data_IF_487504379072
#
_entry.id   IF_487504379072
#
_cell.length_a   1.000
_cell.length_b   1.000
_cell.length_c   1.000
_cell.angle_alpha   90.00
_cell.angle_beta   90.00
_cell.angle_gamma   90.00
#
_symmetry.space_group_name_H-M   'P 1'
#
loop_
_entity.id
_entity.type
_entity.pdbx_description
1 polymer ?
#
# COMPACT_ATOMS: atom_id res chain seq x y z
N UNK A 1 -9.11 15.57 18.99
CA UNK A 1 -10.07 14.48 17.69
C UNK A 1 -11.33 14.15 18.97
N UNK A 2 -12.28 14.01 18.24
CA UNK A 2 -13.47 13.40 18.91
C UNK A 2 -13.50 11.70 18.84
N UNK A 3 -14.27 11.16 19.86
CA UNK A 3 -14.40 9.43 19.44
C UNK A 3 -14.61 8.93 18.03
N UNK A 4 -15.42 9.41 17.29
CA UNK A 4 -15.39 8.54 15.85
C UNK A 4 -13.89 9.05 15.40
N UNK A 5 -13.30 9.57 15.30
CA UNK A 5 -11.88 9.68 14.98
C UNK A 5 -11.27 8.47 15.25
N UNK A 6 -11.14 8.14 16.63
CA UNK A 6 -10.72 7.08 17.09
C UNK A 6 -10.96 5.65 17.01
N UNK A 7 -12.18 5.65 16.25
CA UNK A 7 -13.40 4.89 15.90
C UNK A 7 -12.51 4.42 14.14
N UNK A 8 -12.56 5.40 13.66
CA UNK A 8 -12.02 4.73 12.22
C UNK A 8 -10.59 4.40 12.09
N UNK A 9 -9.78 5.28 13.30
CA UNK A 9 -8.52 5.22 13.49
C UNK A 9 -8.02 3.45 13.45
N UNK A 10 -9.07 2.52 14.36
CA UNK A 10 -9.08 1.43 15.09
C UNK A 10 -9.87 0.63 14.25
N UNK A 11 -10.60 0.89 13.27
CA UNK A 11 -11.10 -0.05 12.21
C UNK A 11 -10.13 0.13 10.80
N UNK A 12 -9.27 1.17 10.99
CA UNK A 12 -8.61 0.94 10.04
C UNK A 12 -6.93 0.22 10.28
N UNK A 13 -6.53 0.50 11.65
CA UNK A 13 -5.48 -0.32 11.97
C UNK A 13 -6.02 -1.63 11.42
N UNK A 14 -7.26 -2.47 12.57
CA UNK A 14 -7.01 -3.90 11.81
C UNK A 14 -7.50 -4.34 10.75
N UNK A 15 -7.91 -3.31 10.03
CA UNK A 15 -8.26 -4.04 7.91
C UNK A 15 -7.19 -3.66 7.66
N UNK A 16 -5.98 -3.09 8.35
CA UNK A 16 -4.93 -2.87 7.25
C UNK A 16 -3.61 -4.05 8.06
N UNK A 17 -4.10 -4.25 9.37
CA UNK A 17 -3.40 -5.50 9.63
C UNK A 17 -3.62 -6.93 9.08
N UNK A 18 -4.58 -7.03 9.12
CA UNK A 18 -5.07 -8.31 8.37
C UNK A 18 -4.65 -7.88 6.95
N UNK A 19 -4.83 -7.51 5.82
CA UNK A 19 -4.32 -7.07 4.73
C UNK A 19 -3.10 -7.44 4.36
N UNK A 20 -1.81 -7.23 5.51
CA UNK A 20 -0.49 -7.77 5.59
C UNK A 20 -0.46 -8.92 6.12
N UNK A 21 -1.31 -9.28 7.25
CA UNK A 21 -1.34 -10.75 7.83
C UNK A 21 -1.40 -12.15 6.79
N UNK A 22 -2.59 -11.42 5.72
CA UNK A 22 -3.14 -12.28 4.76
C UNK A 22 -2.28 -12.32 3.63
N UNK A 23 -1.22 -11.61 3.29
CA UNK A 23 -0.41 -11.56 2.26
C UNK A 23 0.56 -13.10 2.57
N UNK A 24 0.91 -12.60 4.16
CA UNK A 24 1.74 -13.64 4.66
C UNK A 24 1.46 -15.69 4.68
N UNK A 25 -0.13 -15.63 4.95
CA UNK A 25 -1.01 -16.42 5.30
C UNK A 25 -1.07 -17.06 3.36
N UNK A 26 -1.37 -16.31 2.97
CA UNK A 26 -1.46 -16.43 1.41
C UNK A 26 -0.51 -17.88 0.33
N UNK A 27 1.26 -16.98 1.23
CA UNK A 27 2.28 -17.33 0.73
C UNK A 27 2.29 -18.77 1.18
N UNK A 28 1.45 -19.35 2.50
CA UNK A 28 2.34 -19.99 3.16
C UNK A 28 0.99 -21.02 2.49
N UNK A 29 0.10 -20.33 2.00
CA UNK A 29 -1.19 -21.84 1.57
C UNK A 29 -0.51 -22.22 0.25
N UNK A 30 0.10 -21.40 -0.77
CA UNK A 30 0.53 -21.55 -2.05
C UNK A 30 1.62 -22.48 -2.17
N UNK A 31 2.37 -21.95 -0.91
CA UNK A 31 3.66 -23.43 -0.73
C UNK A 31 3.03 -24.69 -0.17
N UNK A 32 1.81 -24.74 0.45
CA UNK A 32 1.77 -25.85 1.07
C UNK A 32 0.91 -26.68 -0.04
N UNK A 33 0.13 -26.20 -0.88
CA UNK A 33 -0.32 -26.62 -1.83
C UNK A 33 0.97 -26.86 -3.06
N UNK A 34 1.84 -26.90 -2.73
CA UNK A 34 3.12 -26.92 -3.85
C UNK A 34 2.44 -26.26 -5.23
N UNK A 35 2.22 -25.06 -5.07
CA UNK A 35 1.83 -24.12 -6.34
C UNK A 35 3.61 -23.75 -6.39
N UNK A 36 3.26 -23.06 -8.09
CA UNK A 36 4.36 -22.83 -8.84
C UNK A 36 5.35 -21.24 -8.03
N UNK A 37 6.61 -20.96 -7.59
CA UNK A 37 7.13 -19.79 -6.78
C UNK A 37 6.22 -18.55 -7.87
N UNK A 38 5.69 -18.47 -8.93
CA UNK A 38 5.12 -17.45 -9.58
C UNK A 38 3.49 -17.37 -9.01
N UNK A 39 3.39 -17.90 -8.62
CA UNK A 39 1.63 -17.39 -7.77
C UNK A 39 2.17 -17.14 -6.63
N UNK A 40 3.15 -16.98 -5.91
CA UNK A 40 3.81 -16.00 -4.65
C UNK A 40 3.60 -14.50 -5.25
N UNK A 41 4.44 -14.73 -6.38
CA UNK A 41 4.61 -13.32 -6.75
C UNK A 41 3.38 -12.27 -7.19
N UNK A 42 2.75 -13.22 -7.91
CA UNK A 42 1.34 -12.74 -8.67
C UNK A 42 0.59 -12.63 -7.51
N UNK A 43 0.19 -12.81 -5.82
CA UNK A 43 -0.64 -12.37 -5.28
C UNK A 43 -0.34 -10.62 -5.25
N UNK A 44 0.70 -9.92 -5.37
CA UNK A 44 0.76 -8.83 -4.92
C UNK A 44 0.04 -7.62 -6.44
N UNK A 45 0.56 -8.15 -8.13
CA UNK A 45 -1.14 -7.88 -8.88
C UNK A 45 -2.03 -8.07 -8.58
N UNK A 46 -2.37 -9.44 -8.31
CA UNK A 46 -4.02 -9.38 -7.91
C UNK A 46 -4.65 -8.49 -7.00
N UNK A 47 -4.22 -8.05 -5.63
CA UNK A 47 -4.22 -7.70 -4.99
C UNK A 47 -4.89 -6.02 -5.98
N UNK A 48 -3.85 -5.73 -6.34
CA UNK A 48 -3.90 -4.13 -7.06
C UNK A 48 -4.26 -4.37 -7.85
N UNK A 49 -5.16 -5.29 -8.53
CA UNK A 49 -6.02 -5.27 -10.04
C UNK A 49 -7.26 -4.62 -9.89
N UNK A 50 -7.86 -4.77 -8.95
CA UNK A 50 -9.33 -3.82 -8.98
C UNK A 50 -8.98 -2.41 -7.86
N UNK A 51 -7.93 -1.84 -7.76
CA UNK A 51 -7.47 -0.51 -7.61
C UNK A 51 -6.99 0.13 -8.98
N UNK A 52 -6.84 -0.31 -10.03
CA UNK A 52 -6.74 -0.13 -11.55
C UNK A 52 -8.11 -0.08 -12.12
N UNK A 53 -9.12 -0.78 -12.53
CA UNK A 53 -9.88 -1.47 -12.82
C UNK A 53 -10.96 -0.76 -12.64
N UNK A 54 -11.16 -0.64 -11.16
CA UNK A 54 -12.42 0.20 -10.77
C UNK A 54 -12.24 1.48 -10.53
N UNK A 55 -10.85 1.97 -10.32
CA UNK A 55 -9.99 2.88 -10.46
C UNK A 55 -11.30 4.61 -10.19
N UNK A 56 -11.92 4.36 -11.67
CA UNK A 56 -13.38 5.04 -11.61
C UNK A 56 -14.51 5.51 -10.99
N UNK A 57 -14.89 4.19 -10.30
CA UNK A 57 -16.03 3.75 -9.88
C UNK A 57 -16.43 3.89 -8.39
N UNK A 58 -14.90 3.36 -7.81
CA UNK A 58 -14.80 3.17 -6.23
C UNK A 58 -14.96 4.87 -5.87
N UNK A 59 -14.69 5.74 -6.40
CA UNK A 59 -14.93 7.07 -5.45
C UNK A 59 -16.35 7.41 -5.52
N UNK A 60 -17.37 7.34 -6.77
CA UNK A 60 -18.82 7.50 -6.92
C UNK A 60 -19.44 6.71 -5.84
N UNK A 61 -19.27 5.22 -5.67
CA UNK A 61 -19.57 3.94 -4.39
C UNK A 61 -19.33 4.48 -3.13
N UNK A 62 -18.17 5.41 -2.94
CA UNK A 62 -17.83 6.18 -1.64
C UNK A 62 -19.08 7.00 -1.37
N UNK A 63 -18.77 7.98 -2.54
CA UNK A 63 -19.98 9.04 -1.94
C UNK A 63 -21.41 8.68 -2.46
N UNK A 64 -22.03 7.61 -2.64
CA UNK A 64 -23.07 7.25 -2.68
C UNK A 64 -23.43 6.50 -1.38
N UNK A 65 -22.71 6.03 -0.33
CA UNK A 65 -23.11 5.72 1.06
C UNK A 65 -22.16 6.44 2.32
N UNK A 66 -22.93 6.32 2.93
CA UNK A 66 -22.49 6.72 4.61
C UNK A 66 -21.17 5.81 4.41
N UNK A 67 -19.71 7.41 4.72
CA UNK A 67 -18.22 6.54 4.70
C UNK A 67 -18.29 5.37 5.60
N UNK A 68 -18.59 5.16 6.95
CA UNK A 68 -18.71 3.76 7.74
C UNK A 68 -19.64 2.85 6.86
N UNK A 69 -20.60 2.84 6.13
CA UNK A 69 -21.16 1.67 5.50
C UNK A 69 -19.97 1.32 4.40
N UNK A 70 -19.90 2.20 3.31
CA UNK A 70 -18.47 1.43 2.45
C UNK A 70 -17.28 0.83 2.88
N UNK A 71 -17.05 1.49 3.88
CA UNK A 71 -16.17 0.42 5.20
C UNK A 71 -16.30 -0.36 5.54
N UNK A 72 -17.53 -0.79 5.96
CA UNK A 72 -18.13 -2.31 6.52
C UNK A 72 -18.48 -2.81 5.36
N UNK A 73 -19.07 -2.91 3.97
CA UNK A 73 -19.20 -3.26 3.17
C UNK A 73 -17.90 -3.81 2.25
N UNK A 74 -17.15 -2.99 2.45
CA UNK A 74 -15.76 -3.41 1.62
C UNK A 74 -14.80 -4.56 2.59
N UNK A 75 -14.78 -4.25 4.33
CA UNK A 75 -14.44 -5.34 4.93
C UNK A 75 -15.55 -6.39 4.70
N UNK A 76 -16.77 -6.88 4.62
CA UNK A 76 -17.18 -7.95 4.20
C UNK A 76 -16.58 -8.73 2.72
N UNK A 77 -16.53 -7.95 2.06
CA UNK A 77 -15.78 -8.39 0.73
C UNK A 77 -14.84 -8.92 1.13
N UNK A 78 -13.99 -8.35 2.05
CA UNK A 78 -12.27 -9.03 2.37
C UNK A 78 -12.68 -10.64 3.10
N UNK A 79 -13.64 -10.43 4.25
CA UNK A 79 -14.13 -11.95 4.53
C UNK A 79 -14.61 -12.69 3.70
N UNK A 80 -15.35 -12.17 2.55
CA UNK A 80 -15.61 -13.23 1.52
C UNK A 80 -14.42 -13.80 1.07
N UNK A 81 -13.43 -13.20 0.61
CA UNK A 81 -12.38 -13.08 0.34
C UNK A 81 -11.56 -14.29 0.82
N UNK A 82 -11.27 -14.46 2.14
CA UNK A 82 -11.10 -15.42 3.26
C UNK A 82 -11.51 -16.94 3.11
N UNK A 83 -12.98 -16.26 3.48
CA UNK A 83 -13.79 -17.61 3.41
C UNK A 83 -13.61 -18.36 1.85
N UNK A 84 -13.42 -18.13 0.58
CA UNK A 84 -13.23 -18.64 -0.48
C UNK A 84 -11.97 -19.18 -0.52
N UNK A 85 -10.39 -18.53 0.15
CA UNK A 85 -9.41 -19.38 0.41
C UNK A 85 -9.63 -20.68 1.21
N UNK A 86 -10.22 -20.85 2.20
CA UNK A 86 -10.83 -21.81 3.41
C UNK A 86 -11.48 -23.10 2.60
N UNK A 87 -12.56 -22.12 1.71
CA UNK A 87 -13.36 -23.56 0.82
C UNK A 87 -12.60 -24.03 -0.23
N UNK A 88 -11.05 -23.64 -0.48
CA UNK A 88 -10.77 -24.30 -1.39
C UNK A 88 -10.66 -23.63 -2.96
N UNK A 89 -10.96 -22.51 -3.14
CA UNK A 89 -10.90 -21.09 -3.99
C UNK A 89 -9.27 -21.14 -4.28
N UNK A 90 -8.50 -20.67 -5.24
CA UNK A 90 -7.07 -20.96 -5.71
C UNK A 90 -7.08 -19.32 -4.94
N UNK A 91 -6.02 -19.47 -4.09
CA UNK A 91 -5.54 -18.35 -3.36
C UNK A 91 -5.42 -17.26 -4.09
N UNK A 92 -5.12 -17.12 -5.33
CA UNK A 92 -4.81 -15.52 -5.73
C UNK A 92 -5.99 -15.34 -6.80
N UNK A 93 -6.96 -15.59 -6.66
CA UNK A 93 -8.69 -14.99 -7.22
C UNK A 93 -8.89 -14.98 -5.65
N UNK A 94 -8.87 -15.42 -4.58
CA UNK A 94 -9.48 -15.05 -3.33
C UNK A 94 -8.81 -14.06 -2.81
N UNK A 95 -7.20 -13.78 -2.98
CA UNK A 95 -6.79 -12.49 -2.86
C UNK A 95 -7.01 -11.13 -3.55
N UNK A 96 -7.33 -11.49 -4.90
CA UNK A 96 -7.76 -10.20 -5.81
C UNK A 96 -9.39 -9.49 -5.05
N UNK A 97 -10.37 -10.44 -4.85
CA UNK A 97 -11.69 -10.13 -3.70
C UNK A 97 -10.98 -9.15 -2.72
N UNK A 98 -9.81 -9.54 -1.85
CA UNK A 98 -9.25 -8.95 -0.62
C UNK A 98 -9.75 -7.50 -1.44
N UNK A 99 -8.72 -7.57 -2.68
CA UNK A 99 -8.06 -6.29 -3.15
C UNK A 99 -9.21 -5.58 -3.32
N UNK A 100 -10.23 -6.00 -4.03
CA UNK A 100 -11.47 -5.51 -4.50
C UNK A 100 -11.99 -4.44 -2.96
N UNK A 101 -12.32 -5.59 -2.08
CA UNK A 101 -12.34 -4.85 -0.68
C UNK A 101 -11.67 -3.59 -0.14
N UNK A 102 -10.38 -3.60 -0.49
CA UNK A 102 -9.34 -2.69 -0.35
C UNK A 102 -9.42 -1.26 -0.89
N UNK A 103 -9.60 -1.60 -2.36
CA UNK A 103 -9.83 -0.71 -2.96
C UNK A 103 -11.08 -0.07 -2.93
N UNK A 104 -12.44 -0.59 -2.92
CA UNK A 104 -13.54 0.32 -2.56
C UNK A 104 -13.44 0.81 -0.95
N UNK A 105 -12.62 0.57 0.08
CA UNK A 105 -12.13 0.80 1.35
C UNK A 105 -11.38 2.53 1.20
N UNK A 106 -10.67 2.72 0.57
CA UNK A 106 -9.86 3.48 0.20
C UNK A 106 -10.08 4.62 0.25
N UNK A 107 -11.17 5.25 -0.69
CA UNK A 107 -11.81 6.30 -1.01
C UNK A 107 -12.97 6.66 0.04
N UNK A 108 -13.51 5.89 1.13
CA UNK A 108 -14.17 5.83 2.25
C UNK A 108 -13.15 6.83 2.95
N UNK A 109 -12.05 5.78 3.06
CA UNK A 109 -10.87 6.29 4.69
C UNK A 109 -10.84 7.65 4.71
N UNK A 110 -10.37 8.50 3.40
CA UNK A 110 -9.67 9.33 3.15
C UNK A 110 -10.57 10.32 3.63
N UNK A 111 -11.85 10.01 2.40
CA UNK A 111 -13.10 11.13 2.56
C UNK A 111 -13.51 11.49 3.96
N UNK A 112 -14.04 10.22 4.92
CA UNK A 112 -14.51 11.06 6.07
C UNK A 112 -13.61 11.78 6.78
N UNK A 113 -12.46 11.68 6.85
CA UNK A 113 -11.28 12.81 7.43
C UNK A 113 -11.82 14.24 7.25
N UNK A 114 -12.23 14.48 5.95
CA UNK A 114 -12.78 15.83 4.77
C UNK A 114 -14.02 16.16 5.62
N UNK A 115 -14.62 15.05 5.84
CA UNK A 115 -16.08 15.09 6.74
C UNK A 115 -16.62 15.86 7.62
N UNK A 116 -15.38 15.14 8.52
CA UNK A 116 -15.86 14.99 10.13
C UNK A 116 -14.98 16.48 10.56
N UNK A 117 -13.54 16.67 10.30
CA UNK A 117 -12.72 17.49 10.81
C UNK A 117 -12.05 18.84 9.71
N UNK A 118 -12.19 19.93 11.10
CA UNK A 118 -11.88 20.89 10.55
C UNK A 118 -10.51 21.04 9.66
N UNK A 119 -10.28 21.85 8.48
CA UNK A 119 -9.02 22.08 7.69
C UNK A 119 -8.08 21.74 8.66
N UNK A 120 -7.68 22.96 9.61
CA UNK A 120 -6.58 22.71 10.50
C UNK A 120 -6.25 21.78 11.34
N UNK A 121 -6.73 20.60 11.40
CA UNK A 121 -6.83 19.12 11.62
C UNK A 121 -6.53 18.35 10.74
N UNK A 122 -6.57 18.68 9.68
CA UNK A 122 -6.47 17.17 8.55
C UNK A 122 -5.07 16.84 8.16
N UNK A 123 -4.06 17.59 8.53
CA UNK A 123 -2.99 17.07 8.04
C UNK A 123 -2.25 16.34 9.52
N UNK A 124 -2.87 16.41 10.58
CA UNK A 124 -2.79 15.75 11.59
C UNK A 124 -3.51 14.54 11.21
N UNK A 125 -4.59 14.47 11.51
CA UNK A 125 -5.36 12.92 10.85
C UNK A 125 -4.52 12.45 9.83
N UNK A 126 -4.17 12.91 8.89
CA UNK A 126 -3.27 12.43 7.79
C UNK A 126 -2.22 11.55 8.45
N UNK A 127 -1.29 12.40 9.34
CA UNK A 127 -0.35 11.82 9.67
C UNK A 127 -0.25 10.74 10.63
N UNK A 128 -1.84 10.89 11.37
CA UNK A 128 -2.07 9.56 11.98
C UNK A 128 -2.70 8.30 11.29
N UNK A 129 -3.16 8.60 10.32
CA UNK A 129 -3.31 7.39 9.10
C UNK A 129 -2.37 7.03 8.50
N UNK A 130 -1.29 7.70 7.69
CA UNK A 130 -0.17 7.07 7.65
C UNK A 130 0.74 6.25 8.46
N UNK A 131 1.01 6.87 9.82
CA UNK A 131 1.77 6.27 10.84
C UNK A 131 1.05 4.83 11.47
N UNK A 132 -0.27 5.10 11.24
CA UNK A 132 -1.01 3.71 11.60
C UNK A 132 -0.77 2.51 10.40
N UNK A 133 -0.86 3.14 9.31
CA UNK A 133 -1.02 2.03 8.31
C UNK A 133 1.16 1.18 7.85
N UNK A 134 1.74 2.36 8.63
CA UNK A 134 2.98 1.67 8.67
C UNK A 134 3.12 0.54 9.79
N UNK A 135 2.44 1.16 10.64
CA UNK A 135 2.34 -0.34 11.87
C UNK A 135 2.02 -0.82 11.30
N UNK A 136 0.40 -0.95 10.72
CA UNK A 136 -0.03 -2.25 10.65
C UNK A 136 0.62 -2.95 9.63
N UNK A 137 1.38 -2.26 9.13
CA UNK A 137 2.33 -3.12 7.74
C UNK A 137 3.24 -3.94 8.77
N UNK A 138 3.65 -3.44 9.37
CA UNK A 138 4.79 -3.94 10.31
C UNK A 138 4.12 -5.02 10.82
N UNK A 139 3.24 -4.55 12.20
CA UNK A 139 2.66 -5.77 12.98
C UNK A 139 1.91 -6.85 12.26
N UNK A 140 1.15 -6.51 10.80
CA UNK A 140 0.60 -7.18 10.08
C UNK A 140 1.49 -8.67 9.34
N UNK A 141 2.32 -8.13 8.66
CA UNK A 141 3.65 -9.25 8.32
C UNK A 141 4.12 -10.06 9.08
N UNK A 142 4.87 -9.34 10.81
CA UNK A 142 4.88 -10.38 11.32
C UNK A 142 3.86 -11.31 12.27
N UNK A 143 2.62 -10.30 12.20
CA UNK A 143 1.38 -11.46 12.97
C UNK A 143 1.21 -12.31 12.00
N UNK A 144 1.35 -12.26 10.15
CA UNK A 144 0.91 -13.66 9.39
C UNK A 144 2.72 -14.08 9.80
N UNK A 145 3.54 -14.44 10.10
CA UNK A 145 4.90 -14.87 10.09
C UNK A 145 4.48 -15.91 11.17
N UNK A 146 3.83 -15.12 12.51
CA UNK A 146 3.74 -15.90 13.91
C UNK A 146 2.89 -16.67 13.44
N UNK A 147 1.63 -16.88 13.04
CA UNK A 147 0.31 -17.22 12.55
C UNK A 147 0.88 -18.30 12.16
N UNK A 148 1.69 -19.04 11.08
CA UNK A 148 2.06 -20.00 10.21
C UNK A 148 2.99 -20.59 10.96
N UNK A 149 3.73 -20.03 12.19
CA UNK A 149 5.63 -20.47 12.86
C UNK A 149 4.96 -21.59 13.72
N UNK A 150 5.73 -21.85 14.47
CA UNK A 150 5.36 -22.82 15.30
C UNK A 150 5.78 -22.26 16.58
N UNK A 151 5.34 -21.81 18.07
CA UNK A 151 4.20 -23.17 18.53
C UNK A 151 3.11 -22.23 18.29
N UNK A 152 2.51 -21.25 17.64
CA UNK A 152 1.24 -20.57 18.11
C UNK A 152 0.00 -21.39 16.97
N UNK A 153 0.73 -22.09 15.50
CA UNK A 153 0.31 -22.82 14.60
C UNK A 153 -0.18 -24.11 15.43
N UNK A 154 0.77 -24.89 15.83
CA UNK A 154 -0.31 -25.67 16.58
C UNK A 154 -0.84 -25.51 17.95
N UNK A 155 -0.51 -24.61 18.33
CA UNK A 155 -1.95 -24.36 19.11
C UNK A 155 -3.33 -24.07 18.63
N UNK A 156 -3.09 -22.80 17.96
CA UNK A 156 -4.12 -22.87 16.71
C UNK A 156 -5.03 -24.14 16.41
N UNK A 157 -4.48 -24.78 15.96
CA UNK A 157 -4.79 -26.15 15.42
C UNK A 157 -5.22 -27.31 16.18
N UNK A 158 -4.62 -27.41 17.93
CA UNK A 158 -4.94 -27.81 18.88
C UNK A 158 -6.01 -27.65 19.38
N UNK A 159 -6.67 -26.04 18.87
CA UNK A 159 -8.24 -25.96 19.72
C UNK A 159 -9.73 -26.08 18.64
N UNK A 160 -9.96 -27.57 18.79
CA UNK A 160 -10.76 -28.72 18.82
C UNK A 160 -11.98 -27.74 19.54
N UNK A 161 -13.30 -28.07 18.54
CA UNK A 161 -14.31 -27.83 19.34
C UNK A 161 -14.74 -28.98 19.05
N UNK A 162 -15.48 -29.17 20.38
CA UNK A 162 -15.85 -31.25 20.61
C UNK A 162 -17.35 -31.09 20.12
N UNK A 163 -17.94 -30.28 19.07
CA UNK A 163 -19.03 -30.55 18.68
C UNK A 163 -19.21 -29.99 16.86
N UNK A 164 -17.87 -29.53 16.06
CA UNK A 164 -18.12 -29.32 15.03
C UNK A 164 -16.50 -28.82 14.52
N UNK A 165 -16.06 -29.87 13.36
CA UNK A 165 -15.20 -29.41 12.60
C UNK A 165 -15.12 -28.83 11.84
N UNK A 166 -14.12 -27.83 12.01
CA UNK A 166 -13.74 -26.79 11.17
C UNK A 166 -13.52 -26.85 10.23
N UNK A 167 -12.79 -28.17 9.95
CA UNK A 167 -11.88 -27.81 8.35
C UNK A 167 -10.79 -27.28 8.17
N UNK A 168 -10.53 -26.99 9.39
CA UNK A 168 -8.92 -26.21 9.19
C UNK A 168 -7.59 -27.39 9.89
N UNK A 169 -7.05 -27.38 8.84
CA UNK A 169 -6.11 -29.01 8.85
C UNK A 169 -5.03 -28.49 8.91
N UNK A 170 -4.14 -27.33 8.71
CA UNK A 170 -3.31 -26.47 8.06
C UNK A 170 -2.78 -25.72 9.01
N UNK A 171 -1.60 -25.18 9.36
CA UNK A 171 -0.63 -23.81 9.69
C UNK A 171 -1.62 -22.41 8.75
N UNK A 172 -1.78 -22.72 7.52
CA UNK A 172 -1.81 -21.38 6.95
C UNK A 172 -3.79 -21.31 6.67
N UNK A 173 -3.89 -22.09 7.20
CA UNK A 173 -5.93 -22.61 7.08
C UNK A 173 -6.16 -21.85 8.50
N UNK A 174 -5.18 -22.34 9.76
CA UNK A 174 -5.49 -21.19 10.99
C UNK A 174 -5.15 -19.83 10.69
N UNK A 175 -3.95 -19.81 10.38
CA UNK A 175 -3.56 -18.44 10.15
C UNK A 175 -4.94 -17.38 9.42
N UNK A 176 -5.03 -17.89 8.72
CA UNK A 176 -6.75 -17.20 7.60
C UNK A 176 -7.71 -17.12 8.76
N UNK A 177 -7.92 -18.15 9.24
CA UNK A 177 -8.95 -18.29 10.07
C UNK A 177 -9.01 -17.23 11.31
N UNK A 178 -8.05 -16.80 11.67
CA UNK A 178 -7.08 -15.98 12.70
C UNK A 178 -7.54 -14.84 11.68
N UNK A 179 -6.90 -14.54 10.87
CA UNK A 179 -7.07 -12.75 10.30
C UNK A 179 -8.83 -13.01 10.05
N UNK A 180 -9.74 -13.64 9.37
CA UNK A 180 -11.04 -13.70 9.11
C UNK A 180 -11.69 -12.53 10.21
N UNK A 181 -11.33 -13.02 12.01
CA UNK A 181 -11.71 -12.48 13.25
C UNK A 181 -11.24 -11.08 12.84
N UNK A 182 -9.80 -10.64 12.43
CA UNK A 182 -9.31 -9.63 12.36
C UNK A 182 -10.30 -8.47 11.17
N UNK A 183 -11.13 -9.24 10.13
CA UNK A 183 -11.80 -8.32 9.40
C UNK A 183 -12.95 -8.01 9.86
N UNK A 184 -13.50 -9.29 10.79
CA UNK A 184 -15.19 -8.95 11.30
C UNK A 184 -14.85 -8.08 12.31
N UNK A 185 -14.03 -8.22 13.12
CA UNK A 185 -13.13 -7.01 14.54
C UNK A 185 -13.53 -5.71 13.59
N UNK A 186 -12.59 -5.39 12.27
CA UNK A 186 -12.62 -4.07 11.89
C UNK A 186 -14.09 -3.46 11.35
N UNK A 187 -14.73 -4.53 10.70
CA UNK A 187 -16.09 -4.57 10.20
C UNK A 187 -17.35 -3.83 11.67
N UNK A 188 -17.26 -4.56 12.85
CA UNK A 188 -17.75 -4.29 13.72
C UNK A 188 -17.29 -3.26 14.16
N UNK A 189 -16.14 -2.32 14.19
CA UNK A 189 -15.57 -0.76 14.22
C UNK A 189 -16.73 0.03 13.21
N UNK A 190 -16.59 -0.36 11.68
CA UNK A 190 -16.88 0.10 11.30
C UNK A 190 -18.80 0.89 11.02
N UNK A 191 -19.00 -0.02 11.94
CA UNK A 191 -20.45 0.11 12.29
C UNK A 191 -20.76 1.39 13.33
N UNK A 192 -20.58 1.50 14.16
CA UNK A 192 -20.07 2.29 15.14
C UNK A 192 -19.41 3.70 14.93
N UNK A 193 -19.04 3.85 13.54
CA UNK A 193 -18.52 5.35 12.60
C UNK A 193 -19.77 6.02 12.69
N UNK A 194 -20.24 7.56 12.89
CA UNK A 194 -20.89 8.24 12.77
C UNK A 194 -21.31 8.95 12.00
N UNK A 195 -22.54 9.04 11.43
CA UNK A 195 -22.77 9.34 10.21
C UNK A 195 -22.34 10.71 10.07
N UNK A 196 -21.64 11.52 9.41
CA UNK A 196 -21.64 12.89 8.78
C UNK A 196 -22.67 13.59 8.28
N UNK A 197 -22.66 14.81 8.22
CA UNK A 197 -23.81 15.52 7.30
C UNK A 197 -23.80 15.85 5.90
N UNK A 198 -22.69 15.09 5.77
CA UNK A 198 -22.15 15.52 3.67
C UNK A 198 -23.65 15.03 3.20
N UNK A 199 -23.49 15.55 2.14
CA UNK A 199 -24.42 15.04 0.96
C UNK A 199 -24.35 13.98 0.43
N UNK A 200 -25.10 13.09 0.35
CA UNK A 200 -25.01 11.86 -0.67
C UNK A 200 -24.70 12.12 -1.93
N UNK A 201 -24.10 11.52 -2.51
CA UNK A 201 -23.98 12.44 -4.15
C UNK A 201 -24.94 10.57 -4.79
N UNK A 202 -25.80 10.95 -5.78
CA UNK A 202 -26.39 9.85 -6.55
C UNK A 202 -25.40 8.53 -7.60
N UNK A 203 -25.64 7.92 -7.73
CA UNK A 203 -24.15 6.50 -8.51
C UNK A 203 -24.64 7.36 -9.59
N UNK A 204 -23.76 7.78 -10.50
CA UNK A 204 -23.62 8.28 -11.77
C UNK A 204 -24.32 7.42 -12.79
N UNK A 205 -25.80 7.50 -13.48
CA UNK A 205 -26.20 6.78 -14.66
C UNK A 205 -25.51 6.48 -15.79
N UNK A 206 -24.21 6.95 -16.12
CA UNK A 206 -23.62 6.88 -17.02
C UNK A 206 -22.12 6.59 -16.97
N UNK A 207 -21.66 5.43 -16.73
CA UNK A 207 -20.41 4.83 -16.27
C UNK A 207 -19.57 5.21 -17.38
N UNK A 208 -19.55 5.92 -18.68
CA UNK A 208 -18.97 6.26 -19.57
C UNK A 208 -18.18 7.46 -19.38
N UNK A 209 -19.43 8.38 -19.08
CA UNK A 209 -18.83 9.70 -18.66
C UNK A 209 -18.19 9.83 -17.52
N UNK A 210 -17.95 9.09 -16.44
CA UNK A 210 -17.82 8.73 -15.25
C UNK A 210 -15.93 8.41 -15.69
N UNK A 211 -16.09 7.41 -16.47
CA UNK A 211 -14.39 7.08 -16.87
C UNK A 211 -13.98 8.33 -17.48
N UNK A 212 -14.66 8.73 -19.00
CA UNK A 212 -14.30 10.38 -19.34
C UNK A 212 -13.74 11.68 -18.16
N UNK A 213 -14.18 11.46 -17.00
CA UNK A 213 -14.03 12.77 -16.24
C UNK A 213 -13.04 12.21 -15.47
N UNK A 214 -12.73 10.81 -14.97
CA UNK A 214 -11.44 10.35 -14.16
C UNK A 214 -10.11 10.65 -14.97
N UNK A 215 -10.22 10.08 -16.45
CA UNK A 215 -9.33 10.13 -17.67
C UNK A 215 -9.23 11.56 -17.22
N UNK A 216 -9.57 12.98 -17.65
CA UNK A 216 -9.42 13.96 -17.58
C UNK A 216 -8.41 14.47 -16.68
N UNK A 217 -9.30 14.07 -15.78
CA UNK A 217 -8.41 14.31 -14.07
C UNK A 217 -7.29 13.97 -14.17
N UNK A 218 -6.75 12.90 -14.51
CA UNK A 218 -5.91 11.85 -14.98
C UNK A 218 -4.20 12.90 -15.25
N UNK A 219 -5.31 13.22 -16.60
CA UNK A 219 -4.44 14.13 -17.75
C UNK A 219 -3.90 15.00 -17.38
N UNK A 220 -4.89 16.30 -16.64
CA UNK A 220 -4.54 17.37 -15.77
C UNK A 220 -3.28 17.08 -14.82
N UNK A 221 -3.25 15.92 -14.07
CA UNK A 221 -1.92 16.15 -13.07
C UNK A 221 -0.78 15.89 -13.93
N UNK A 222 -1.01 14.66 -14.90
CA UNK A 222 0.35 14.81 -15.25
C UNK A 222 0.55 15.55 -16.57
N UNK A 223 0.09 17.04 -16.87
CA UNK A 223 0.51 17.92 -17.40
C UNK A 223 0.91 19.07 -16.61
N UNK A 224 0.44 19.32 -15.32
CA UNK A 224 0.95 20.14 -14.23
C UNK A 224 2.10 19.61 -13.98
N UNK A 225 3.23 20.83 -13.77
CA UNK A 225 4.59 20.53 -14.24
C UNK A 225 5.64 20.42 -12.14
N UNK A 226 4.88 20.23 -11.60
CA UNK A 226 5.05 19.66 -10.50
C UNK A 226 4.42 18.92 -9.94
N UNK A 227 2.77 18.57 -10.47
CA UNK A 227 2.03 17.53 -10.59
C UNK A 227 2.64 16.25 -10.90
N UNK A 228 3.52 16.40 -12.15
CA UNK A 228 4.03 15.31 -12.81
C UNK A 228 4.73 14.65 -12.38
N UNK A 229 5.62 15.38 -11.60
CA UNK A 229 7.20 15.06 -10.98
C UNK A 229 6.42 13.90 -9.72
N UNK A 230 5.75 14.66 -8.91
CA UNK A 230 5.55 14.01 -7.74
C UNK A 230 4.34 12.92 -7.50
N UNK A 231 3.90 13.13 -8.59
CA UNK A 231 3.01 11.82 -9.43
C UNK A 231 3.80 10.76 -9.64
N UNK A 232 4.67 10.97 -10.65
CA UNK A 232 5.75 9.74 -11.18
C UNK A 232 6.69 9.34 -9.94
N UNK A 233 7.49 10.37 -8.93
CA UNK A 233 7.70 10.04 -7.71
C UNK A 233 7.19 8.67 -6.90
N UNK A 234 5.98 9.29 -6.53
CA UNK A 234 5.04 8.51 -5.57
C UNK A 234 4.37 7.29 -6.07
N UNK A 235 3.98 7.21 -7.19
CA UNK A 235 3.93 6.01 -8.49
C UNK A 235 4.41 4.98 -8.43
N UNK A 236 5.82 5.56 -8.66
CA UNK A 236 7.18 4.38 -8.92
C UNK A 236 7.79 4.18 -7.56
N UNK A 237 7.56 4.90 -6.18
CA UNK A 237 7.49 4.81 -5.06
C UNK A 237 7.08 3.33 -4.40
N UNK A 238 5.57 3.44 -4.33
CA UNK A 238 4.77 2.68 -4.12
C UNK A 238 4.85 1.52 -4.58
N UNK A 239 4.93 1.69 -6.45
CA UNK A 239 5.13 0.36 -6.89
C UNK A 239 6.00 -0.77 -6.78
N UNK A 240 7.55 -0.16 -6.03
CA UNK A 240 8.74 -0.45 -5.83
C UNK A 240 8.30 -1.27 -4.30
N UNK A 241 7.68 -0.42 -3.60
CA UNK A 241 7.39 -0.34 -1.84
C UNK A 241 6.43 -1.73 -2.03
N UNK A 242 4.90 -1.83 -2.79
CA UNK A 242 4.20 -2.82 -2.78
C UNK A 242 4.60 -4.41 -2.99
N UNK A 243 5.93 -4.37 -3.82
CA UNK A 243 6.49 -5.38 -4.60
C UNK A 243 7.76 -5.49 -3.54
N UNK A 244 8.54 -5.09 -2.69
CA UNK A 244 9.45 -5.17 -2.09
C UNK A 244 9.17 -6.25 -1.10
N UNK A 245 8.21 -6.08 -0.69
CA UNK A 245 7.82 -7.07 0.57
C UNK A 245 7.77 -8.76 0.22
N UNK A 246 7.40 -9.14 -1.38
CA UNK A 246 7.67 -10.36 -1.74
C UNK A 246 9.11 -10.90 -2.28
N UNK A 247 9.62 -9.64 -2.67
CA UNK A 247 11.38 -9.36 -3.36
C UNK A 247 12.30 -9.82 -1.94
N UNK A 248 11.98 -8.85 -0.64
CA UNK A 248 12.57 -9.50 0.38
C UNK A 248 12.00 -10.66 0.67
N UNK A 249 11.67 -11.31 0.73
CA UNK A 249 10.76 -12.54 1.26
C UNK A 249 11.81 -13.85 0.48
N UNK A 250 11.58 -13.90 -0.70
CA UNK A 250 11.73 -14.54 -2.13
C UNK A 250 13.83 -14.40 -1.32
N UNK A 251 14.71 -13.41 -1.76
CA UNK A 251 15.87 -12.97 -1.45
C UNK A 251 16.22 -13.62 0.03
N UNK A 252 15.62 -13.17 0.78
CA UNK A 252 15.89 -13.89 2.58
C UNK A 252 15.86 -15.61 2.37
N UNK A 253 15.24 -16.09 1.47
CA UNK A 253 14.92 -17.50 1.30
C UNK A 253 15.89 -18.43 0.79
N UNK A 254 16.97 -17.48 -0.57
CA UNK A 254 18.09 -17.85 -0.87
C UNK A 254 19.05 -17.45 -0.45
N UNK A 255 19.28 -15.99 0.20
CA UNK A 255 20.45 -15.81 0.70
C UNK A 255 20.66 -16.09 1.92
N UNK A 256 19.71 -16.32 3.15
CA UNK A 256 20.20 -16.54 4.34
C UNK A 256 19.33 -17.43 4.29
N UNK A 257 18.67 -18.55 3.79
CA UNK A 257 18.28 -19.51 3.78
C UNK A 257 16.96 -19.82 5.10
N UNK A 258 16.57 -18.35 4.97
CA UNK A 258 15.27 -18.37 5.99
C UNK A 258 14.11 -18.75 5.34
N UNK A 259 13.20 -19.74 6.31
CA UNK A 259 11.78 -19.95 6.09
C UNK A 259 10.97 -18.30 6.01
N UNK A 260 9.30 -18.95 5.41
CA UNK A 260 8.51 -18.03 5.30
C UNK A 260 8.40 -16.91 6.83
N UNK A 261 8.16 -17.39 8.13
CA UNK A 261 8.32 -16.59 9.63
C UNK A 261 9.45 -15.71 9.45
N UNK A 262 10.63 -16.06 8.97
CA UNK A 262 11.98 -15.68 9.58
C UNK A 262 12.04 -14.72 9.07
N UNK A 263 11.84 -14.89 7.21
CA UNK A 263 11.88 -13.86 6.07
C UNK A 263 10.76 -12.53 6.63
N UNK A 264 9.81 -13.12 7.15
CA UNK A 264 8.81 -11.92 7.03
C UNK A 264 9.09 -11.37 8.54
N UNK A 265 10.05 -11.28 9.07
CA UNK A 265 10.32 -10.26 10.14
C UNK A 265 11.48 -9.25 9.61
N UNK A 266 11.53 -9.74 8.20
CA UNK A 266 12.91 -8.90 8.01
C UNK A 266 12.03 -7.43 6.62
N UNK A 267 10.66 -8.06 6.88
CA UNK A 267 9.68 -7.28 6.12
C UNK A 267 9.35 -6.21 6.94
N UNK A 268 9.40 -6.51 8.01
CA UNK A 268 8.89 -5.65 8.95
C UNK A 268 10.44 -4.63 9.82
N UNK A 269 10.96 -5.19 9.71
CA UNK A 269 12.45 -4.21 9.56
C UNK A 269 12.47 -3.07 8.37
N UNK A 270 12.54 -3.20 7.15
CA UNK A 270 11.90 -2.35 6.47
C UNK A 270 11.12 -1.35 6.47
N UNK A 271 9.99 -2.06 6.67
CA UNK A 271 8.55 -1.12 7.53
C UNK A 271 9.11 -0.29 8.37
N UNK A 272 9.87 -0.64 9.36
CA UNK A 272 10.55 0.42 10.80
C UNK A 272 11.42 1.28 10.08
N UNK A 273 12.35 0.89 9.47
CA UNK A 273 13.14 2.08 8.30
C UNK A 273 12.12 3.25 7.53
N UNK A 274 11.16 2.68 7.12
CA UNK A 274 9.84 3.38 6.39
C UNK A 274 9.60 4.57 7.10
N UNK A 275 8.86 4.16 8.43
CA UNK A 275 8.67 4.76 9.47
C UNK A 275 10.10 5.90 9.87
N UNK A 276 10.79 5.66 9.94
CA UNK A 276 12.07 6.58 10.86
C UNK A 276 12.29 7.40 9.70
N UNK A 277 12.31 6.73 8.62
CA UNK A 277 12.53 8.04 7.38
C UNK A 277 11.85 9.06 7.44
N UNK A 278 10.22 8.54 7.26
CA UNK A 278 9.10 9.10 7.79
C UNK A 278 8.93 10.24 8.62
N UNK A 279 9.36 9.96 9.61
CA UNK A 279 9.08 11.12 10.79
C UNK A 279 10.56 11.82 10.92
N UNK A 280 12.07 11.55 10.08
CA UNK A 280 12.42 12.19 9.48
C UNK A 280 11.98 13.38 8.54
N UNK A 281 11.85 12.83 8.03
CA UNK A 281 11.04 14.11 6.53
C UNK A 281 10.11 14.69 7.06
N UNK A 282 9.18 14.50 8.28
CA UNK A 282 8.15 15.28 8.57
C UNK A 282 8.88 16.48 9.08
N UNK A 283 10.23 16.30 10.04
CA UNK A 283 10.49 17.39 11.14
C UNK A 283 11.38 18.19 9.93
N UNK A 284 12.18 17.84 8.93
CA UNK A 284 13.46 18.17 8.51
C UNK A 284 12.78 18.95 7.07
N UNK A 285 12.04 18.15 6.48
CA UNK A 285 11.52 18.55 5.08
C UNK A 285 10.35 20.15 4.61
N UNK A 286 10.51 20.91 4.15
CA UNK A 286 9.39 21.74 3.66
C UNK A 286 8.59 21.49 2.40
N UNK A 287 7.66 21.47 2.64
CA UNK A 287 7.00 21.70 0.85
C UNK A 287 7.67 22.11 0.06
N UNK A 288 7.94 23.28 0.14
CA UNK A 288 8.65 24.34 -0.72
C UNK A 288 9.97 23.56 -1.37
N UNK A 289 10.61 22.50 -0.56
CA UNK A 289 11.62 21.72 -1.12
C UNK A 289 11.22 20.14 -1.30
N UNK A 290 10.23 19.99 -1.36
CA UNK A 290 9.42 18.69 -1.52
C UNK A 290 10.21 17.77 -2.90
N UNK A 291 10.64 18.53 -3.54
CA UNK A 291 11.57 17.79 -5.11
C UNK A 291 13.00 17.99 -4.68
N UNK A 292 13.74 18.65 -3.53
CA UNK A 292 14.98 18.00 -3.09
C UNK A 292 15.22 16.63 -3.08
N UNK A 293 14.38 16.01 -2.61
CA UNK A 293 14.84 14.28 -2.44
C UNK A 293 14.80 13.33 -3.36
N UNK A 294 14.43 13.69 -4.83
CA UNK A 294 14.36 12.78 -5.76
C UNK A 294 15.66 12.39 -5.95
N UNK A 295 16.90 12.31 -5.50
CA UNK A 295 17.74 11.90 -5.67
C UNK A 295 18.01 10.59 -5.12
N UNK A 296 17.77 10.80 -3.65
CA UNK A 296 17.03 9.70 -2.76
C UNK A 296 16.39 8.02 -3.58
N UNK A 297 15.87 8.77 -4.12
CA UNK A 297 15.54 7.31 -5.07
C UNK A 297 16.30 6.88 -5.67
N UNK A 298 17.31 7.35 -6.04
CA UNK A 298 18.49 7.19 -7.13
C UNK A 298 19.12 5.87 -6.05
N UNK A 299 19.60 7.00 -5.31
CA UNK A 299 20.67 6.05 -4.23
C UNK A 299 19.16 4.96 -3.90
N UNK A 300 17.85 4.90 -3.30
CA UNK A 300 17.15 3.41 -3.01
C UNK A 300 17.44 2.34 -4.38
N UNK A 301 17.38 2.27 -5.47
CA UNK A 301 17.82 1.78 -6.44
C UNK A 301 19.09 1.11 -6.27
N UNK A 302 19.82 2.02 -6.09
CA UNK A 302 21.61 1.64 -5.73
C UNK A 302 21.90 0.53 -4.96
N UNK A 303 20.75 1.10 -3.85
CA UNK A 303 20.79 0.15 -2.62
C UNK A 303 20.24 -1.33 -2.88
N UNK A 304 18.86 -1.12 -3.29
CA UNK A 304 18.73 -2.44 -3.39
C UNK A 304 19.63 -3.27 -4.02
N UNK A 305 20.91 -2.90 -5.37
CA UNK A 305 21.38 -3.48 -5.59
C UNK A 305 22.36 -4.43 -5.01
N UNK A 306 22.77 -3.94 -4.12
CA UNK A 306 23.88 -3.75 -2.71
C UNK A 306 23.07 -5.22 -2.21
N UNK A 307 21.86 -5.49 -2.14
CA UNK A 307 21.23 -6.72 -1.39
C UNK A 307 21.73 -8.24 -2.33
N UNK A 308 22.63 -7.60 -3.17
CA UNK A 308 22.99 -8.98 -4.22
C UNK A 308 24.37 -9.69 -3.07
N UNK A 309 25.40 -8.62 -2.22
CA UNK A 309 25.99 -8.84 -1.65
C UNK A 309 26.22 -9.49 0.16
N UNK A 310 24.95 -9.56 0.49
CA UNK A 310 24.37 -9.54 2.02
C UNK A 310 24.15 -10.82 1.95
N UNK A 311 25.16 -11.65 2.67
CA UNK A 311 24.65 -12.56 3.11
C UNK A 311 24.33 -13.33 4.73
N UNK A 312 24.91 -12.61 5.23
CA UNK A 312 24.43 -12.68 7.05
C UNK A 312 22.94 -11.51 7.60
N UNK A 313 22.73 -12.47 8.11
CA UNK A 313 21.53 -11.63 9.04
C UNK A 313 21.37 -10.36 9.55
N UNK A 314 22.76 -10.23 10.22
CA UNK A 314 23.81 -9.31 10.90
C UNK A 314 23.99 -7.78 10.29
N UNK A 315 23.92 -8.02 9.11
CA UNK A 315 24.60 -7.02 8.14
C UNK A 315 22.95 -6.85 7.36
N UNK A 316 21.86 -7.58 7.14
CA UNK A 316 20.68 -7.52 6.48
C UNK A 316 19.71 -6.59 6.81
N UNK A 317 19.53 -6.93 8.30
CA UNK A 317 18.68 -6.05 9.58
C UNK A 317 19.09 -4.44 9.43
N UNK A 318 20.92 -3.58 9.50
CA UNK A 318 20.73 -2.61 9.49
C UNK A 318 20.54 -2.00 7.89
N UNK A 319 20.84 -3.03 6.96
CA UNK A 319 20.57 -2.32 5.59
C UNK A 319 19.53 -1.85 5.13
N UNK A 320 18.24 -3.41 5.26
CA UNK A 320 16.97 -3.21 5.11
C UNK A 320 16.27 -1.88 6.01
N UNK A 321 16.81 -1.88 7.16
CA UNK A 321 16.43 -0.04 7.87
C UNK A 321 16.76 1.04 7.10
N UNK A 322 18.25 1.16 6.45
CA UNK A 322 18.45 2.12 5.70
C UNK A 322 17.48 2.15 4.40
N UNK A 323 17.29 0.99 3.73
CA UNK A 323 16.77 1.33 2.81
C UNK A 323 15.16 1.98 3.11
N UNK A 324 14.70 1.14 3.78
CA UNK A 324 13.44 1.77 4.24
C UNK A 324 13.20 3.05 4.42
N UNK A 325 14.47 3.56 5.25
CA UNK A 325 14.34 4.98 5.65
C UNK A 325 14.89 6.10 4.39
N UNK A 326 15.58 5.63 3.25
CA UNK A 326 15.73 6.20 2.09
C UNK A 326 14.07 6.51 1.52
N UNK A 327 13.19 5.19 1.48
CA UNK A 327 11.97 5.25 0.70
C UNK A 327 10.87 6.27 1.38
N UNK A 328 10.97 6.17 2.95
CA UNK A 328 9.99 7.05 3.77
C UNK A 328 10.41 8.43 3.66
N UNK A 329 11.34 9.02 3.61
CA UNK A 329 12.08 10.08 3.62
C UNK A 329 11.62 10.72 2.47
N UNK A 330 11.83 9.81 1.09
CA UNK A 330 11.25 10.25 -0.09
C UNK A 330 9.94 10.62 -0.62
N UNK A 331 9.19 9.52 -0.03
CA UNK A 331 7.97 9.77 -0.16
C UNK A 331 6.95 10.50 0.63
N UNK A 332 7.44 10.95 1.47
CA UNK A 332 6.81 12.51 2.10
C UNK A 332 6.20 13.27 2.04
N UNK A 333 7.61 14.10 1.47
CA UNK A 333 7.04 15.47 1.07
C UNK A 333 6.66 15.09 -0.33
N UNK A 334 7.03 14.31 -1.40
CA UNK A 334 6.39 14.02 -2.13
C UNK A 334 5.28 13.88 -2.73
N UNK A 335 3.84 13.25 -1.60
CA UNK A 335 2.99 12.47 -1.07
C UNK A 335 2.09 14.52 -0.95
N UNK A 336 2.71 14.89 0.10
CA UNK A 336 2.84 15.95 0.70
C UNK A 336 2.31 16.98 -0.64
N UNK A 337 3.40 17.28 -1.91
CA UNK A 337 3.53 18.32 -2.88
C UNK A 337 2.13 17.53 -3.62
N UNK A 338 2.09 16.27 -3.80
CA UNK A 338 0.91 15.57 -4.95
C UNK A 338 -0.26 16.14 -4.71
N UNK A 339 -0.68 16.01 -3.43
CA UNK A 339 -1.90 15.73 -2.32
C UNK A 339 -2.35 17.72 -2.59
N UNK A 340 -1.34 18.65 -1.86
CA UNK A 340 -1.64 19.95 -2.75
C UNK A 340 -1.64 20.33 -3.79
N UNK A 341 -0.77 19.74 -5.07
CA UNK A 341 -1.40 20.21 -6.60
C UNK A 341 -2.45 19.75 -6.86
N UNK A 342 -2.91 18.88 -6.75
CA UNK A 342 -4.54 17.76 -6.73
C UNK A 342 -4.96 17.96 -6.61
N UNK A 343 -5.32 19.00 -5.08
CA UNK A 343 -6.56 19.54 -4.41
C UNK A 343 -6.55 20.99 -5.00
N UNK A 344 -5.68 21.69 -5.42
CA UNK A 344 -5.80 22.55 -6.32
C UNK A 344 -6.10 22.48 -7.98
N UNK A 345 -6.11 21.67 -8.71
CA UNK A 345 -6.31 21.17 -9.90
C UNK A 345 -7.76 20.59 -9.91
N UNK A 346 -8.16 19.62 -9.33
CA UNK A 346 -9.37 18.80 -9.46
C UNK A 346 -10.24 18.81 -8.37
N UNK A 347 -9.71 18.96 -6.55
CA UNK A 347 -10.78 18.67 -5.55
C UNK A 347 -9.70 17.88 -4.75
N UNK A 348 -9.66 17.14 -3.45
CA UNK A 348 -8.98 16.18 -2.77
C UNK A 348 -9.57 14.91 -3.19
N UNK A 349 -10.81 14.53 -3.10
CA UNK A 349 -11.57 13.12 -3.94
C UNK A 349 -10.93 12.62 -4.72
N UNK A 350 -11.11 13.17 -6.04
CA UNK A 350 -10.40 13.29 -7.50
C UNK A 350 -9.43 13.02 -7.68
N UNK A 351 -8.23 13.74 -6.77
CA UNK A 351 -6.93 13.91 -6.74
C UNK A 351 -6.58 11.83 -5.90
N UNK A 352 -7.48 11.75 -4.83
CA UNK A 352 -6.54 10.82 -4.38
C UNK A 352 -7.10 9.44 -5.15
N UNK A 353 -7.60 9.58 -5.85
CA UNK A 353 -8.59 8.56 -6.72
C UNK A 353 -7.63 8.21 -8.08
N UNK A 354 -7.05 9.31 -8.53
CA UNK A 354 -6.05 9.73 -9.86
C UNK A 354 -4.34 8.78 -8.84
N UNK A 355 -3.96 9.53 -7.44
CA UNK A 355 -2.96 9.22 -7.34
C UNK A 355 -2.76 7.50 -7.21
N UNK A 356 -4.40 7.10 -6.37
CA UNK A 356 -4.36 5.68 -6.12
C UNK A 356 -4.31 4.84 -7.30
N UNK A 357 -4.62 5.07 -8.55
CA UNK A 357 -4.76 4.54 -9.67
C UNK A 357 -3.29 4.57 -10.38
N UNK A 358 -2.99 5.54 -10.55
CA UNK A 358 -1.12 5.53 -10.76
C UNK A 358 -0.79 4.51 -10.38
N UNK A 359 -0.55 4.74 -8.87
CA UNK A 359 0.26 3.98 -8.04
C UNK A 359 0.26 2.59 -7.82
N UNK A 360 -1.17 1.71 -8.05
CA UNK A 360 -1.46 0.94 -7.62
C UNK A 360 -1.17 0.05 -9.47
N UNK A 361 -1.07 0.97 -10.58
CA UNK A 361 -1.18 0.41 -12.20
C UNK A 361 0.46 0.34 -11.87
N UNK A 362 1.00 1.23 -11.50
CA UNK A 362 2.33 1.02 -11.26
C UNK A 362 3.02 -0.72 -10.47
N UNK A 363 2.11 -0.67 -9.08
CA UNK A 363 2.35 -1.99 -8.44
C UNK A 363 2.35 -3.22 -9.28
N UNK A 364 1.09 -3.04 -10.18
CA UNK A 364 0.28 -4.34 -10.95
C UNK A 364 1.70 -4.18 -12.21
N UNK A 365 1.67 -3.77 -12.55
CA UNK A 365 2.85 -3.73 -14.08
C UNK A 365 4.49 -4.33 -12.98
N UNK A 366 4.81 -3.85 -12.39
CA UNK A 366 6.09 -4.21 -11.54
C UNK A 366 6.09 -5.57 -10.68
N UNK A 367 4.73 -5.67 -10.45
CA UNK A 367 4.52 -7.36 -10.32
C UNK A 367 4.16 -8.39 -11.32
N UNK A 368 3.58 -7.57 -12.04
CA UNK A 368 3.66 -8.48 -13.52
C UNK A 368 4.98 -8.95 -14.23
N UNK A 369 5.79 -7.34 -14.16
CA UNK A 369 7.20 -8.45 -14.40
C UNK A 369 8.20 -9.25 -13.86
N UNK A 370 7.59 -9.10 -12.64
CA UNK A 370 7.93 -10.08 -11.69
C UNK A 370 7.68 -11.14 -11.71
N UNK A 371 6.54 -11.47 -11.75
CA UNK A 371 5.90 -12.42 -12.00
C UNK A 371 6.38 -13.35 -13.38
N UNK A 372 6.72 -12.43 -14.08
CA UNK A 372 7.35 -12.74 -15.44
C UNK A 372 8.84 -13.23 -15.58
N UNK A 373 9.32 -12.70 -14.75
CA UNK A 373 11.00 -13.17 -14.21
C UNK A 373 10.99 -14.35 -13.42
N UNK A 374 10.47 -14.64 -12.40
CA UNK A 374 10.11 -15.40 -11.69
C UNK A 374 9.64 -17.01 -12.33
N UNK A 375 8.96 -16.98 -13.38
CA UNK A 375 8.03 -17.79 -14.32
C UNK A 375 9.07 -18.39 -15.41
N UNK A 376 10.06 -17.52 -15.58
CA UNK A 376 11.11 -18.03 -16.82
C UNK A 376 12.22 -18.69 -15.91
N UNK A 377 12.29 -18.90 -14.83
CA UNK A 377 12.99 -19.07 -13.52
C UNK A 377 14.28 -18.63 -13.05
N UNK A 378 13.96 -17.76 -13.59
CA UNK A 378 15.14 -16.08 -12.92
C UNK A 378 15.40 -16.00 -11.58
N UNK A 379 16.33 -16.46 -11.10
CA UNK A 379 17.21 -16.05 -9.51
C UNK A 379 16.53 -15.17 -9.63
N UNK A 380 16.21 -15.20 -7.95
CA UNK A 380 15.85 -14.08 -6.83
C UNK A 380 17.18 -12.78 -7.03
N UNK A 381 18.21 -13.12 -7.19
CA UNK A 381 18.97 -12.21 -7.24
C UNK A 381 19.20 -11.32 -8.72
N UNK A 382 18.99 -12.19 -9.54
CA UNK A 382 18.92 -11.81 -11.28
C UNK A 382 17.42 -10.69 -10.81
N UNK A 383 16.69 -11.20 -10.54
CA UNK A 383 14.86 -10.26 -10.57
C UNK A 383 15.42 -9.38 -9.26
N UNK A 384 16.13 -9.19 -8.45
CA UNK A 384 16.47 -7.76 -7.50
C UNK A 384 17.18 -7.00 -8.38
N UNK A 385 18.31 -7.36 -8.81
CA UNK A 385 18.97 -6.71 -9.89
C UNK A 385 18.29 -6.04 -11.23
N UNK A 386 17.77 -6.57 -11.77
CA UNK A 386 16.75 -5.80 -12.88
C UNK A 386 16.22 -5.02 -11.96
N UNK A 387 15.37 -4.95 -10.82
CA UNK A 387 14.49 -4.02 -10.54
C UNK A 387 15.07 -2.92 -9.74
N UNK A 388 16.61 -2.86 -8.94
CA UNK A 388 17.09 -2.04 -8.63
C UNK A 388 17.45 -1.32 -9.75
N UNK A 389 17.51 -1.86 -11.22
CA UNK A 389 18.32 -1.02 -12.12
C UNK A 389 17.05 -0.30 -12.70
N UNK A 390 15.92 -0.88 -12.40
CA UNK A 390 15.04 -0.24 -13.17
C UNK A 390 14.40 1.43 -12.46
N UNK A 391 14.53 0.70 -10.73
CA UNK A 391 14.22 1.64 -10.43
C UNK A 391 15.37 2.94 -10.12
N UNK A 392 16.48 3.02 -10.05
CA UNK A 392 17.73 3.79 -10.60
C UNK A 392 17.82 4.46 -11.62
N UNK A 393 17.15 4.16 -12.45
CA UNK A 393 17.18 4.36 -13.77
C UNK A 393 15.60 5.30 -14.03
N UNK A 394 14.61 4.78 -13.82
CA UNK A 394 13.56 5.62 -13.54
C UNK A 394 13.91 6.77 -12.79
N UNK A 395 13.99 6.83 -11.44
CA UNK A 395 14.22 7.60 -10.80
C UNK A 395 15.37 8.75 -11.55
N UNK A 396 16.45 8.50 -11.79
CA UNK A 396 16.94 9.05 -12.79
C UNK A 396 16.28 10.20 -13.93
N UNK A 397 15.90 9.12 -15.00
CA UNK A 397 15.24 10.04 -15.73
C UNK A 397 14.15 11.17 -15.01
N UNK A 398 13.14 10.86 -14.03
CA UNK A 398 12.43 11.51 -13.22
C UNK A 398 13.40 13.09 -13.02
N UNK A 399 14.70 12.73 -12.33
CA UNK A 399 15.37 13.56 -11.72
C UNK A 399 15.52 14.69 -13.47
N UNK A 400 15.88 14.34 -14.07
CA UNK A 400 16.40 14.66 -15.33
C UNK A 400 15.19 16.26 -16.06
N UNK A 401 14.13 15.08 -15.72
CA UNK A 401 12.41 15.55 -15.98
C UNK A 401 12.64 16.34 -15.68
N UNK A 402 12.75 16.90 -14.39
CA UNK A 402 12.66 17.98 -13.41
C UNK A 402 13.44 19.22 -13.48
N UNK A 403 15.13 19.06 -13.79
CA UNK A 403 15.81 19.66 -14.30
C UNK A 403 15.50 20.14 -15.33
N UNK A 404 14.80 19.69 -16.63
CA UNK A 404 14.09 20.30 -17.46
C UNK A 404 13.01 21.21 -17.46
N UNK A 405 12.02 20.87 -16.79
CA UNK A 405 11.23 21.81 -16.09
C UNK A 405 11.29 22.52 -15.94
N UNK A 406 12.44 23.17 -14.63
CA UNK A 406 13.10 24.09 -13.91
C UNK A 406 13.43 24.73 -14.93
N UNK A 407 14.59 24.31 -15.92
CA UNK A 407 14.91 25.39 -16.92
C UNK A 407 13.61 25.65 -17.65
N UNK A 408 13.01 25.02 -18.62
CA UNK A 408 11.71 25.62 -19.47
C UNK A 408 10.55 26.53 -19.01
N UNK A 409 9.80 26.10 -17.49
CA UNK A 409 9.09 26.88 -16.66
C UNK A 409 9.19 27.10 -15.48
N UNK A 410 10.45 27.84 -15.03
CA UNK A 410 10.90 28.32 -13.66
C UNK A 410 10.06 28.98 -13.15
N UNK A 411 9.92 30.20 -13.82
CA UNK A 411 9.14 31.36 -12.95
C UNK A 411 7.53 30.67 -12.36
N UNK A 412 6.66 29.77 -13.19
CA UNK A 412 5.64 28.76 -13.05
C UNK A 412 5.65 28.01 -11.94
N UNK A 413 6.59 27.27 -11.71
CA UNK A 413 7.34 26.04 -10.50
C UNK A 413 7.56 27.38 -9.72
N UNK A 414 8.20 28.29 -9.38
CA UNK A 414 8.39 29.16 -8.46
C UNK A 414 7.21 29.99 -7.81
N UNK A 415 6.70 29.88 -8.21
CA UNK A 415 4.66 30.92 -8.02
C UNK A 415 4.49 29.68 -7.46
N UNK A 416 4.19 28.49 -8.30
CA UNK A 416 3.24 27.24 -7.53
C UNK A 416 3.64 26.71 -6.11
N UNK A 417 5.25 26.87 -6.22
CA UNK A 417 5.96 26.79 -4.65
C UNK A 417 5.76 27.58 -3.32
N UNK A 418 5.83 29.02 -4.16
CA UNK A 418 5.69 30.26 -3.01
C UNK A 418 4.16 30.09 -2.53
N UNK A 419 3.00 29.48 -3.48
CA UNK A 419 1.58 29.50 -3.41
C UNK A 419 1.92 28.17 -2.11
N UNK A 420 2.56 27.08 -2.32
CA UNK A 420 2.88 26.33 -1.19
C UNK A 420 3.37 26.21 -0.08
N UNK A 421 4.10 27.34 0.47
CA UNK A 421 4.84 28.07 1.08
C UNK A 421 3.54 28.68 2.04
N UNK A 422 3.05 29.47 1.39
CA UNK A 422 1.80 30.46 1.97
C UNK A 422 0.88 30.08 2.33
N UNK A 423 0.75 28.78 2.18
CA UNK A 423 -0.79 27.65 2.48
C UNK A 423 0.19 26.54 3.66
N UNK A 424 1.18 26.66 4.21
CA UNK A 424 1.64 25.79 5.40
C UNK A 424 2.06 26.65 6.48
N UNK A 425 1.37 28.18 6.21
CA UNK A 425 1.50 29.26 7.43
C UNK A 425 -0.05 29.46 8.03
#
# INVERSE_FOLDING_TARGET
MGRGFYIIMAAQFFSSLADNALFIAAIALLKQSGAPAWHSAALVPMFALFYVVLAPYVGAFADYLPKGRVMFVSNIIKVVGCLMMLFGTHPLLSYAIVGLGAAAYSPAKYGILTEMLPVSKLVTANGWIEGLTIASIILGVVLGGQLIGDPVSTQLLSFDMPWFDTGVDTPAEAAISSILILYIVAAAFNLFIPRTSAHLLPLPKNPVATLADFMDCNSRLWRDKLGQISLSTTTLFWGVAGNLRYIVLAWAAVALGYNTTEASSLVGVVAIGTGIGAVAASVWMKLDRATSVIPLGIAMGLTVLLMNFISTPFVAAPFLVILGALGGFLVVPMNALLQHRGHSLMGAGRSIAVQNFNEQACILGLGALFVGLTRFGLSAYVALTVFGILVAATMALIYRWHQRNLGDHKREIERQLAIARTSSD
#
